data_IF_709518392409
#
_entry.id   IF_709518392409
#
_cell.length_a   1.000
_cell.length_b   1.000
_cell.length_c   1.000
_cell.angle_alpha   90.00
_cell.angle_beta   90.00
_cell.angle_gamma   90.00
#
_symmetry.space_group_name_H-M   'P 1'
#
loop_
_entity.id
_entity.type
_entity.pdbx_description
1 polymer ?
#
# COMPACT_ATOMS: atom_id res chain seq x y z
N UNK A 1 -13.57 -14.84 -11.87
CA UNK A 1 -12.48 -13.64 -11.28
C UNK A 1 -11.38 -14.70 -11.50
N UNK A 2 -10.68 -14.31 -12.16
CA UNK A 2 -9.72 -15.40 -12.51
C UNK A 2 -8.60 -15.14 -10.56
N UNK A 3 -8.66 -14.42 -10.28
CA UNK A 3 -7.92 -14.51 -8.78
C UNK A 3 -7.97 -15.47 -7.78
N UNK A 4 -9.40 -15.75 -7.67
CA UNK A 4 -9.31 -16.56 -6.81
C UNK A 4 -9.34 -18.18 -7.34
N UNK A 5 -8.90 -18.27 -8.44
CA UNK A 5 -8.35 -19.68 -8.92
C UNK A 5 -7.26 -19.74 -8.99
N UNK A 6 -6.10 -18.49 -9.40
CA UNK A 6 -4.88 -19.03 -9.62
C UNK A 6 -4.27 -19.35 -8.48
N UNK A 7 -3.36 -20.27 -8.54
CA UNK A 7 -2.62 -21.06 -7.82
C UNK A 7 -1.00 -20.34 -7.72
N UNK A 8 -0.98 -19.38 -8.76
CA UNK A 8 0.21 -18.73 -9.10
C UNK A 8 0.23 -17.10 -9.42
N UNK A 9 1.04 -16.28 -9.02
CA UNK A 9 1.01 -15.33 -9.83
C UNK A 9 1.11 -15.22 -11.30
N UNK A 10 0.21 -14.29 -12.20
CA UNK A 10 0.72 -14.01 -13.67
C UNK A 10 2.16 -13.72 -13.61
N UNK A 11 2.78 -14.46 -14.49
CA UNK A 11 4.13 -14.00 -15.04
C UNK A 11 4.26 -12.95 -15.38
N UNK A 12 3.60 -12.28 -16.48
CA UNK A 12 3.10 -10.88 -16.53
C UNK A 12 3.69 -9.92 -16.03
N UNK A 13 2.57 -10.41 -14.70
CA UNK A 13 2.42 -9.06 -13.37
C UNK A 13 3.55 -9.24 -12.54
N UNK A 14 4.83 -10.45 -12.89
CA UNK A 14 5.94 -10.34 -11.88
C UNK A 14 6.87 -9.64 -13.07
N UNK A 15 6.99 -10.02 -13.91
CA UNK A 15 8.26 -9.35 -15.33
C UNK A 15 7.64 -7.94 -14.88
N UNK A 16 6.34 -7.45 -15.26
CA UNK A 16 6.64 -5.89 -15.06
C UNK A 16 7.25 -5.05 -13.24
N UNK A 17 7.28 -5.57 -12.59
CA UNK A 17 8.32 -5.18 -11.49
C UNK A 17 9.97 -5.53 -11.58
N UNK A 18 9.74 -6.19 -12.54
CA UNK A 18 11.29 -6.69 -12.78
C UNK A 18 11.76 -5.93 -13.73
N UNK A 19 10.70 -5.58 -15.36
CA UNK A 19 10.99 -3.98 -16.01
C UNK A 19 11.44 -3.02 -15.03
N UNK A 20 10.87 -2.70 -14.55
CA UNK A 20 10.68 -1.53 -13.85
C UNK A 20 12.37 -1.68 -12.70
N UNK A 21 12.12 -2.14 -11.99
CA UNK A 21 13.51 -2.28 -11.10
C UNK A 21 15.49 -2.48 -11.60
N UNK A 22 15.27 -3.16 -13.19
CA UNK A 22 16.42 -2.28 -13.74
C UNK A 22 16.24 -1.60 -14.59
N UNK A 23 15.46 -0.73 -14.85
CA UNK A 23 15.13 0.79 -15.70
C UNK A 23 16.10 1.55 -15.18
N UNK A 24 17.29 1.84 -14.58
CA UNK A 24 18.18 2.44 -13.79
C UNK A 24 18.70 3.62 -14.64
N UNK A 25 18.56 4.09 -15.79
CA UNK A 25 19.54 4.76 -16.67
C UNK A 25 18.84 6.02 -17.47
N UNK A 26 17.56 6.62 -16.67
CA UNK A 26 17.21 7.89 -17.18
C UNK A 26 16.59 8.78 -16.39
N UNK A 27 17.43 9.95 -16.15
CA UNK A 27 16.92 11.11 -15.29
C UNK A 27 15.31 11.71 -15.47
N UNK A 28 14.85 10.56 -15.77
CA UNK A 28 13.24 10.92 -15.85
C UNK A 28 12.51 9.68 -15.29
N UNK A 29 12.98 9.52 -14.28
CA UNK A 29 12.06 8.16 -13.83
C UNK A 29 10.72 9.00 -12.73
N UNK A 30 9.84 9.22 -12.61
CA UNK A 30 9.41 9.91 -11.72
C UNK A 30 9.12 9.44 -10.25
N UNK A 31 9.32 10.33 -9.48
CA UNK A 31 8.58 9.71 -7.98
C UNK A 31 7.93 8.63 -7.50
N UNK A 32 7.49 7.84 -8.43
CA UNK A 32 6.09 6.82 -7.93
C UNK A 32 6.48 5.96 -9.73
N UNK A 33 8.06 5.33 -9.73
CA UNK A 33 8.18 4.50 -10.47
C UNK A 33 7.36 2.87 -9.92
N UNK A 34 7.04 2.39 -8.87
CA UNK A 34 6.66 1.52 -8.83
C UNK A 34 4.69 1.57 -8.45
N UNK A 35 4.09 3.04 -9.02
CA UNK A 35 2.66 3.17 -9.55
C UNK A 35 2.04 2.40 -10.14
N UNK A 36 2.32 1.98 -11.19
CA UNK A 36 1.78 1.59 -12.52
C UNK A 36 1.55 0.24 -12.17
N UNK A 37 3.11 -0.51 -12.15
CA UNK A 37 3.07 -2.06 -11.56
C UNK A 37 1.85 -2.43 -10.56
N UNK A 38 1.62 -1.67 -9.44
CA UNK A 38 1.19 -1.86 -8.26
C UNK A 38 -0.42 -1.36 -8.60
N UNK A 39 -0.96 -0.58 -8.94
CA UNK A 39 -2.17 -0.24 -9.55
C UNK A 39 -2.64 -1.03 -10.59
N UNK A 40 -1.88 -2.12 -11.50
CA UNK A 40 -2.11 -2.96 -12.25
C UNK A 40 -2.13 -4.32 -11.17
N UNK A 41 -1.36 -4.29 -10.32
CA UNK A 41 -1.48 -5.55 -9.46
C UNK A 41 -3.02 -5.71 -8.55
N UNK A 42 -3.48 -4.42 -8.21
CA UNK A 42 -4.53 -4.36 -7.21
C UNK A 42 -6.01 -4.28 -8.10
N UNK A 43 -5.79 -4.17 -9.62
CA UNK A 43 -6.46 -3.73 -10.41
C UNK A 43 -6.99 -5.92 -10.83
N UNK A 44 -5.89 -6.48 -10.62
CA UNK A 44 -6.08 -7.77 -11.04
C UNK A 44 -6.59 -8.40 -9.65
N UNK A 45 -5.85 -8.31 -8.39
CA UNK A 45 -6.80 -8.98 -7.09
C UNK A 45 -7.92 -8.12 -7.08
N UNK A 46 -8.66 -7.17 -7.04
CA UNK A 46 -9.74 -6.33 -7.17
C UNK A 46 -10.32 -5.95 -8.19
N UNK A 47 -11.60 -6.98 -8.60
CA UNK A 47 -12.19 -6.08 -9.79
C UNK A 47 -13.15 -4.94 -9.75
N UNK A 48 -13.14 -4.03 -8.36
CA UNK A 48 -13.27 -3.06 -8.17
C UNK A 48 -13.04 -2.02 -8.44
N UNK A 49 -13.48 -0.79 -7.74
CA UNK A 49 -13.19 0.37 -8.13
C UNK A 49 -11.79 0.91 -7.56
N UNK A 50 -10.91 1.13 -8.52
CA UNK A 50 -9.26 1.67 -7.68
C UNK A 50 -9.35 2.91 -8.12
N UNK A 51 -9.15 3.80 -7.17
CA UNK A 51 -9.27 5.16 -7.35
C UNK A 51 -7.65 5.78 -6.57
N UNK A 52 -6.56 6.51 -7.71
CA UNK A 52 -5.64 7.56 -6.69
C UNK A 52 -6.41 8.49 -6.01
N UNK A 53 -5.81 8.97 -4.76
CA UNK A 53 -6.23 9.78 -3.88
C UNK A 53 -5.12 10.54 -3.50
N UNK A 54 -5.04 11.84 -4.03
CA UNK A 54 -4.03 12.83 -3.42
C UNK A 54 -4.13 13.30 -2.31
N UNK A 55 -3.52 13.66 -1.35
CA UNK A 55 -3.35 14.30 -0.61
C UNK A 55 -2.63 15.28 0.15
N UNK A 56 -3.23 16.31 -0.16
CA UNK A 56 -2.13 17.23 0.36
C UNK A 56 -2.00 17.08 1.61
N UNK A 57 -0.28 17.47 2.90
CA UNK A 57 0.05 17.68 3.52
C UNK A 57 -0.39 18.62 4.34
N UNK A 58 -0.91 18.97 5.53
CA UNK A 58 -0.97 20.12 6.08
C UNK A 58 -0.02 21.26 5.93
N UNK A 59 0.01 22.37 5.71
CA UNK A 59 1.24 23.03 5.27
C UNK A 59 1.39 23.31 6.31
N UNK A 60 2.71 23.09 6.54
CA UNK A 60 3.99 23.60 7.45
C UNK A 60 5.29 24.16 7.22
N UNK A 61 4.98 25.59 6.69
CA UNK A 61 6.12 25.95 7.00
C UNK A 61 7.43 26.20 6.23
N UNK A 62 7.48 24.53 5.32
CA UNK A 62 8.39 24.68 4.37
C UNK A 62 7.72 24.57 3.17
N UNK A 63 8.54 25.12 1.84
CA UNK A 63 7.54 25.74 0.61
C UNK A 63 7.46 24.63 -0.46
N UNK A 64 7.40 23.20 -0.09
CA UNK A 64 7.32 22.19 -0.70
C UNK A 64 6.32 21.48 -0.65
N UNK A 65 5.23 21.31 -1.60
CA UNK A 65 3.95 20.53 -1.20
C UNK A 65 3.98 19.33 -1.76
N UNK A 66 4.73 18.06 -0.55
CA UNK A 66 4.69 16.95 -0.95
C UNK A 66 3.51 15.88 -1.25
N UNK A 67 3.13 16.40 -2.56
CA UNK A 67 2.17 15.50 -2.98
C UNK A 67 1.90 13.98 -3.02
N UNK A 68 1.64 13.73 -1.44
CA UNK A 68 1.40 11.82 -1.49
C UNK A 68 0.33 11.25 -2.44
N UNK A 69 0.20 10.43 -3.56
CA UNK A 69 -0.30 9.55 -4.29
C UNK A 69 -0.62 8.51 -3.29
N UNK A 70 -1.59 7.91 -3.28
CA UNK A 70 -1.78 6.55 -2.42
C UNK A 70 -2.85 6.08 -3.25
N UNK A 71 -3.05 4.57 -3.33
CA UNK A 71 -4.36 3.78 -3.65
C UNK A 71 -5.55 3.22 -3.12
N UNK A 72 -6.63 3.88 -3.21
CA UNK A 72 -7.82 3.14 -2.53
C UNK A 72 -8.50 2.01 -3.21
N UNK A 73 -8.84 0.91 -2.22
CA UNK A 73 -9.81 -0.56 -3.42
C UNK A 73 -10.92 0.20 -2.34
N UNK A 74 -12.04 0.04 -3.04
CA UNK A 74 -13.14 0.44 -2.32
C UNK A 74 -14.01 -1.26 -3.00
N UNK A 75 -15.15 -1.51 -1.81
CA UNK A 75 -15.77 -2.47 -2.25
C UNK A 75 -17.23 -2.22 -2.87
N UNK A 76 -18.27 -3.26 -3.39
CA UNK A 76 -19.12 -2.27 -4.06
C UNK A 76 -20.12 -1.62 -3.47
N UNK A 77 -20.19 -1.41 -2.55
CA UNK A 77 -20.99 -0.26 -1.83
C UNK A 77 -20.52 1.04 -1.72
N UNK A 78 -18.81 1.36 -2.00
CA UNK A 78 -17.85 2.17 -2.44
C UNK A 78 -17.37 2.83 -1.18
N UNK A 79 -17.27 1.25 -0.28
CA UNK A 79 -16.60 1.72 1.11
C UNK A 79 -15.11 1.35 1.59
N UNK A 80 -14.08 2.27 1.82
CA UNK A 80 -12.56 1.98 1.48
C UNK A 80 -12.48 0.78 2.20
N UNK A 81 -11.79 -0.32 1.28
CA UNK A 81 -11.81 -1.75 2.43
C UNK A 81 -9.88 -1.71 2.68
N UNK A 82 -8.82 -1.40 1.94
CA UNK A 82 -7.86 -0.63 1.52
C UNK A 82 -7.51 0.43 1.18
N UNK A 83 -6.38 0.85 1.60
CA UNK A 83 -5.21 1.54 1.18
C UNK A 83 -3.55 1.12 1.35
N UNK A 84 -3.40 1.85 0.02
CA UNK A 84 -1.65 1.74 -0.26
C UNK A 84 -1.42 2.79 -0.67
N UNK A 85 0.35 2.64 -0.30
CA UNK A 85 1.34 3.91 0.02
C UNK A 85 2.17 3.57 -1.07
N UNK A 86 2.67 3.84 -1.83
CA UNK A 86 3.70 3.07 -2.84
C UNK A 86 5.00 4.22 -2.77
N UNK A 87 6.18 4.11 -2.37
CA UNK A 87 7.21 4.56 -2.10
C UNK A 87 8.59 3.57 -2.98
N UNK A 88 9.60 4.30 -3.63
CA UNK A 88 10.81 3.55 -4.30
C UNK A 88 11.60 2.81 -3.42
N UNK A 89 11.99 2.08 -4.15
CA UNK A 89 13.28 1.16 -3.56
C UNK A 89 14.41 1.77 -2.31
N UNK A 90 14.51 2.86 -2.45
CA UNK A 90 15.66 4.06 -2.13
C UNK A 90 15.06 3.92 -0.61
N UNK A 91 13.66 4.29 -0.61
CA UNK A 91 12.89 4.46 1.00
C UNK A 91 13.12 2.80 1.62
N UNK A 92 13.67 1.53 0.97
CA UNK A 92 13.51 0.61 1.77
C UNK A 92 14.93 0.39 2.33
N UNK A 93 15.55 1.36 1.58
CA UNK A 93 17.39 1.06 1.95
C UNK A 93 17.67 1.71 3.44
N UNK A 94 17.05 2.66 3.74
CA UNK A 94 17.03 3.77 4.33
C UNK A 94 16.35 3.53 5.89
N UNK A 95 16.84 3.44 7.25
CA UNK A 95 16.29 3.36 8.34
C UNK A 95 15.04 4.25 8.47
N UNK A 96 15.51 5.71 8.47
CA UNK A 96 15.11 6.78 8.42
C UNK A 96 13.86 7.00 7.81
N UNK A 97 13.67 6.70 6.74
CA UNK A 97 12.46 6.90 5.43
C UNK A 97 11.82 5.49 5.48
N UNK A 98 12.14 4.36 6.24
CA UNK A 98 11.44 3.11 6.61
C UNK A 98 10.34 3.90 7.80
N UNK A 99 11.38 4.51 8.59
CA UNK A 99 10.60 5.34 9.77
C UNK A 99 9.09 6.56 9.46
N UNK A 100 9.56 7.24 8.37
CA UNK A 100 9.14 8.28 7.84
C UNK A 100 7.36 7.27 7.10
N UNK A 101 7.83 6.28 6.67
CA UNK A 101 7.16 5.79 6.29
C UNK A 101 5.60 4.97 7.17
N UNK A 102 6.31 4.54 7.95
CA UNK A 102 5.82 4.24 9.38
C UNK A 102 4.94 5.03 9.75
N UNK A 103 5.61 6.36 10.09
CA UNK A 103 4.86 7.20 10.41
C UNK A 103 3.37 7.79 9.30
N UNK A 104 4.25 7.61 8.45
CA UNK A 104 2.92 8.30 7.01
C UNK A 104 1.75 7.39 7.43
N UNK A 105 1.87 6.30 6.58
CA UNK A 105 0.75 4.82 7.25
C UNK A 105 -0.17 5.30 8.54
N UNK A 106 0.53 5.30 9.47
CA UNK A 106 -0.32 6.16 10.74
C UNK A 106 -1.06 6.99 10.83
N UNK A 107 -0.57 8.20 10.49
CA UNK A 107 -1.42 9.37 10.15
C UNK A 107 -2.84 9.15 9.31
N UNK A 108 -2.38 8.34 8.23
CA UNK A 108 -3.42 7.88 7.32
C UNK A 108 -4.51 7.02 8.20
N UNK A 109 -4.39 6.73 9.33
CA UNK A 109 -5.17 5.68 9.82
C UNK A 109 -6.08 6.49 10.79
N UNK A 110 -5.21 7.35 11.26
CA UNK A 110 -6.59 8.88 12.41
C UNK A 110 -6.94 9.37 11.43
N UNK A 111 -6.67 9.21 9.95
CA UNK A 111 -7.89 10.15 9.47
C UNK A 111 -9.03 8.98 8.40
N UNK A 112 -8.93 7.87 8.19
CA UNK A 112 -9.52 7.26 7.43
C UNK A 112 -10.51 5.64 8.71
N UNK A 113 -10.01 5.53 9.82
CA UNK A 113 -10.60 5.12 10.57
C UNK A 113 -11.45 5.47 11.00
N UNK A 114 -12.06 6.49 11.47
CA UNK A 114 -12.92 7.74 12.06
C UNK A 114 -14.30 7.57 10.68
N UNK A 115 -13.73 7.53 9.55
CA UNK A 115 -14.82 7.30 8.44
C UNK A 115 -14.75 5.63 7.68
N UNK A 116 -14.32 4.78 8.41
CA UNK A 116 -14.47 3.75 7.75
C UNK A 116 -15.81 2.47 8.46
N UNK A 117 -16.73 2.37 7.31
CA UNK A 117 -18.03 1.88 7.91
C UNK A 117 -17.94 0.38 8.15
N UNK A 118 -16.48 -0.70 7.81
CA UNK A 118 -16.12 -1.48 8.25
C UNK A 118 -15.25 -2.65 8.85
N UNK A 119 -15.29 -2.96 9.90
CA UNK A 119 -14.76 -3.16 11.12
C UNK A 119 -13.64 -3.32 10.90
N UNK A 120 -12.82 -3.62 10.06
CA UNK A 120 -11.55 -3.77 9.73
C UNK A 120 -11.58 -2.56 8.26
N UNK A 121 -9.93 -1.90 8.80
CA UNK A 121 -8.94 -1.05 6.95
C UNK A 121 -7.62 -1.78 7.20
N UNK A 122 -7.45 -2.34 5.91
CA UNK A 122 -5.99 -2.84 5.54
C UNK A 122 -5.35 -1.82 5.19
N UNK A 123 -4.21 -1.75 5.12
CA UNK A 123 -3.06 -0.53 4.77
C UNK A 123 -1.73 -0.86 4.40
N UNK A 124 -1.21 -0.78 3.30
CA UNK A 124 -0.28 -1.49 2.45
C UNK A 124 1.07 -0.59 2.48
N UNK A 125 1.87 -0.30 3.13
CA UNK A 125 3.32 0.21 3.19
C UNK A 125 4.16 -0.90 1.33
N UNK A 126 4.29 0.33 0.84
CA UNK A 126 4.52 -0.61 -0.61
C UNK A 126 6.07 0.44 -1.00
N UNK A 127 6.93 -0.15 -0.41
CA UNK A 127 8.59 0.34 -0.49
C UNK A 127 9.41 -0.57 -1.23
N UNK A 128 8.65 0.14 -2.68
CA UNK A 128 9.81 -0.34 -3.99
C UNK A 128 8.90 -1.57 -4.01
N UNK A 129 10.08 -3.07 -3.72
CA UNK A 129 9.51 -3.83 -4.15
C UNK A 129 9.31 -4.49 -2.48
N UNK A 130 9.25 -4.54 -1.21
CA UNK A 130 8.78 -5.06 -0.14
C UNK A 130 7.84 -4.16 0.03
N UNK A 131 6.86 -4.99 1.36
CA UNK A 131 5.64 -5.04 1.37
C UNK A 131 5.56 -4.82 2.86
N UNK A 132 4.61 -4.12 3.54
CA UNK A 132 4.78 -4.23 5.04
C UNK A 132 2.60 -4.10 5.12
N UNK A 133 2.22 -4.85 6.01
CA UNK A 133 0.70 -4.74 5.52
C UNK A 133 0.61 -4.31 7.34
N UNK A 134 -0.42 -3.44 7.30
CA UNK A 134 -1.28 -2.97 7.82
C UNK A 134 -2.55 -3.63 8.13
N UNK A 135 -3.33 -3.60 9.66
CA UNK A 135 -4.68 -3.64 9.95
C UNK A 135 -5.57 -2.57 10.83
N UNK A 136 -6.07 -2.04 10.90
CA UNK A 136 -6.52 -1.05 11.66
C UNK A 136 -8.13 -1.29 12.36
N UNK A 137 -7.87 -1.56 13.06
CA UNK A 137 -9.41 -2.42 13.74
C UNK A 137 -10.77 -1.20 14.29
N UNK A 138 -11.42 -0.84 13.83
CA UNK A 138 -12.45 0.21 13.95
C UNK A 138 -12.95 0.19 15.36
N UNK A 139 -13.48 -0.55 16.30
CA UNK A 139 -13.64 -0.81 17.39
C UNK A 139 -13.09 -0.94 18.16
N UNK A 140 -11.35 -0.82 18.05
CA UNK A 140 -10.37 -0.77 19.28
C UNK A 140 -9.49 0.08 18.81
N UNK A 141 -9.65 0.96 17.86
CA UNK A 141 -9.22 2.28 16.88
C UNK A 141 -7.33 2.11 17.51
N UNK A 142 -7.21 0.64 17.31
CA UNK A 142 -5.87 -0.01 17.33
C UNK A 142 -5.14 -0.31 15.76
N UNK A 143 -3.75 0.10 15.98
CA UNK A 143 -3.19 -0.41 14.31
C UNK A 143 -2.45 -1.52 14.66
N UNK A 144 -2.20 -2.71 13.82
CA UNK A 144 -1.11 -3.51 13.99
C UNK A 144 -0.29 -3.65 12.60
N UNK A 145 0.83 -3.64 12.35
CA UNK A 145 1.83 -3.89 13.62
C UNK A 145 1.96 -2.69 14.46
N UNK A 146 1.72 -2.76 16.13
CA UNK A 146 2.18 -1.88 16.98
C UNK A 146 3.49 -0.55 16.33
N UNK A 147 3.62 0.39 17.09
CA UNK A 147 4.44 0.95 16.49
C UNK A 147 6.09 0.74 16.71
N UNK A 148 6.74 0.23 15.99
CA UNK A 148 8.22 -0.24 15.97
C UNK A 148 9.36 0.74 16.21
N UNK A 149 9.82 0.75 17.02
CA UNK A 149 11.34 1.67 17.29
C UNK A 149 12.17 1.22 15.96
N UNK A 150 13.05 2.17 15.50
CA UNK A 150 13.94 2.62 14.44
C UNK A 150 14.70 1.15 13.86
N UNK A 151 15.11 0.32 15.24
CA UNK A 151 16.15 -0.55 15.13
C UNK A 151 15.38 -2.17 14.77
N UNK A 152 13.93 -1.98 14.56
CA UNK A 152 13.60 -3.50 14.45
C UNK A 152 14.40 -4.33 12.93
N UNK A 153 14.63 -5.11 12.86
CA UNK A 153 15.17 -6.26 11.66
C UNK A 153 14.35 -6.38 10.76
N UNK A 154 14.75 -5.83 9.63
CA UNK A 154 13.40 -6.10 8.21
C UNK A 154 12.23 -6.78 8.43
N UNK A 155 11.32 -6.30 8.68
CA UNK A 155 9.82 -7.34 8.46
C UNK A 155 9.41 -7.46 6.91
N UNK A 156 10.01 -7.28 5.91
CA UNK A 156 9.19 -7.42 4.85
C UNK A 156 9.61 -8.56 4.30
N UNK A 157 8.19 -8.98 3.87
CA UNK A 157 7.70 -10.46 3.96
C UNK A 157 8.05 -10.44 2.44
N UNK A 158 8.69 -11.72 2.26
CA UNK A 158 8.07 -11.80 0.37
C UNK A 158 6.64 -11.55 -0.57
N UNK A 159 7.00 -10.32 -0.82
CA UNK A 159 6.14 -9.45 -1.93
C UNK A 159 4.39 -10.05 -2.02
N UNK A 160 4.01 -11.45 -2.06
CA UNK A 160 2.82 -11.03 -2.38
C UNK A 160 1.89 -12.60 -1.27
N UNK A 161 2.42 -13.17 -0.86
CA UNK A 161 1.74 -13.98 -0.57
C UNK A 161 0.78 -13.84 0.96
N UNK A 162 1.40 -12.73 1.79
CA UNK A 162 0.22 -11.81 2.50
C UNK A 162 -0.50 -11.10 1.34
N UNK A 163 -0.32 -10.62 0.40
CA UNK A 163 -1.47 -9.88 -0.48
C UNK A 163 -2.88 -11.09 -0.47
N UNK A 164 -2.42 -12.48 -0.72
CA UNK A 164 -3.15 -12.94 -1.38
C UNK A 164 -4.62 -13.28 -0.14
N UNK A 165 -3.68 -13.66 0.96
CA UNK A 165 -4.25 -13.63 2.61
C UNK A 165 -4.87 -12.44 2.82
N UNK A 166 -5.32 -11.79 2.47
CA UNK A 166 -5.36 -9.92 2.45
C UNK A 166 -6.57 -9.48 1.77
N UNK A 167 -6.22 -10.23 0.34
CA UNK A 167 -7.11 -10.13 -0.86
C UNK A 167 -8.53 -11.12 -0.07
N UNK A 168 -7.83 -12.43 0.06
CA UNK A 168 -9.37 -13.32 0.25
C UNK A 168 -10.23 -12.86 2.05
N UNK A 169 -9.25 -12.00 2.82
CA UNK A 169 -9.82 -11.50 4.08
C UNK A 169 -11.22 -10.18 3.78
N UNK A 170 -10.71 -9.65 2.62
CA UNK A 170 -11.32 -8.61 2.24
C UNK A 170 -12.35 -9.13 1.51
N UNK A 171 -12.55 -10.15 0.61
CA UNK A 171 -13.37 -10.60 -0.33
C UNK A 171 -14.47 -11.31 0.49
N UNK A 172 -14.29 -11.99 1.83
CA UNK A 172 -15.12 -12.74 2.73
C UNK A 172 -15.98 -11.63 3.28
N UNK A 173 -15.48 -10.45 4.09
CA UNK A 173 -16.28 -9.48 4.40
C UNK A 173 -16.92 -8.40 3.86
N UNK A 174 -16.74 -8.18 2.41
CA UNK A 174 -16.93 -6.97 1.70
C UNK A 174 -18.51 -7.44 1.31
N UNK A 175 -19.36 -8.63 1.64
CA UNK A 175 -20.35 -8.67 0.96
C UNK A 175 -21.23 -8.60 1.62
#
# INVERSE_FOLDING_TARGET
MPFSTDATWPKDLLTIFDIYRHHDDSDELPENRYYGPYNKLLNYCFSDFIAPHQHFGDLTLSDTVDVIVFLIVFDANCRPVLFAEVKDDAWNTRPDFRLSADEQMRQRYDTMLSKCLIPRLWGLSLLGTSLRVYCGGVATNSIEPGFEDSQSPDHNQPRFDKMKEIVGDILAHST
#
